data_IF_491063559243
#
_entry.id   IF_491063559243
#
_cell.length_a   1.000
_cell.length_b   1.000
_cell.length_c   1.000
_cell.angle_alpha   90.00
_cell.angle_beta   90.00
_cell.angle_gamma   90.00
#
_symmetry.space_group_name_H-M   'P 1'
#
loop_
_entity.id
_entity.type
_entity.pdbx_description
1 polymer ?
#
# COMPACT_ATOMS: atom_id res chain seq x y z
N UNK A 1 20.71 0.54 11.32
CA UNK A 1 19.57 1.16 10.65
C UNK A 1 18.32 0.40 10.42
N UNK A 2 17.56 1.29 11.10
CA UNK A 2 16.35 0.92 11.15
C UNK A 2 15.03 0.54 9.67
N UNK A 3 14.40 0.02 9.75
CA UNK A 3 13.71 -0.41 8.03
C UNK A 3 12.75 0.99 8.27
N UNK A 4 12.21 1.46 9.15
CA UNK A 4 12.09 3.32 8.90
C UNK A 4 12.79 4.35 8.76
N UNK A 5 14.32 4.31 8.85
CA UNK A 5 15.01 4.84 8.44
C UNK A 5 15.62 4.99 6.72
N UNK A 6 15.45 3.73 6.22
CA UNK A 6 15.71 3.50 5.24
C UNK A 6 14.00 3.62 3.91
N UNK A 7 12.99 3.69 4.81
CA UNK A 7 12.20 3.96 3.73
C UNK A 7 11.96 6.03 3.69
N UNK A 8 12.61 6.38 4.98
CA UNK A 8 12.66 8.28 4.45
C UNK A 8 13.90 8.38 3.49
N UNK A 9 14.84 7.70 3.21
CA UNK A 9 15.96 8.16 2.64
C UNK A 9 15.61 7.29 0.67
N UNK A 10 14.59 6.52 0.60
CA UNK A 10 14.04 5.96 -0.88
C UNK A 10 13.70 7.21 -0.96
N UNK A 11 12.07 7.50 -0.19
CA UNK A 11 11.05 8.48 -0.50
C UNK A 11 11.67 9.89 -0.79
N UNK A 12 12.60 10.46 -0.63
CA UNK A 12 13.52 11.49 -1.14
C UNK A 12 13.92 11.47 -2.49
N UNK A 13 14.82 10.05 -2.58
CA UNK A 13 15.42 10.11 -4.19
C UNK A 13 14.67 9.49 -5.29
N UNK A 14 13.10 8.93 -4.56
CA UNK A 14 12.23 8.59 -5.96
C UNK A 14 11.31 9.88 -6.56
N UNK A 15 11.50 11.23 -6.30
CA UNK A 15 10.92 12.44 -6.33
C UNK A 15 11.41 13.35 -7.39
N UNK A 16 12.67 13.58 -7.69
CA UNK A 16 12.54 14.27 -9.11
C UNK A 16 12.96 13.71 -10.21
N UNK A 17 12.21 13.96 -11.42
CA UNK A 17 11.95 13.53 -12.55
C UNK A 17 13.53 14.12 -13.40
N UNK A 18 14.42 13.29 -14.04
CA UNK A 18 15.43 13.67 -14.96
C UNK A 18 14.59 14.29 -16.24
N UNK A 19 14.67 15.28 -16.84
CA UNK A 19 14.28 16.16 -17.48
C UNK A 19 14.76 15.60 -18.85
N UNK A 20 13.47 15.44 -19.50
CA UNK A 20 13.37 14.86 -21.00
C UNK A 20 12.71 13.55 -20.74
N UNK A 21 12.66 12.99 -20.30
CA UNK A 21 11.77 11.70 -20.11
C UNK A 21 10.20 11.85 -19.48
N UNK A 22 9.38 11.16 -20.87
CA UNK A 22 8.51 11.30 -20.87
C UNK A 22 7.69 10.21 -20.02
N UNK A 23 7.27 10.52 -19.14
CA UNK A 23 6.13 9.65 -17.78
C UNK A 23 5.41 9.06 -18.38
N UNK A 24 5.72 7.72 -19.10
CA UNK A 24 4.72 6.51 -19.12
C UNK A 24 4.60 6.14 -17.96
N UNK A 25 4.00 6.58 -17.12
CA UNK A 25 3.60 6.99 -16.17
C UNK A 25 1.92 6.20 -15.40
N UNK A 26 1.29 5.38 -16.63
CA UNK A 26 0.55 4.65 -16.86
C UNK A 26 0.65 3.22 -16.67
N UNK A 27 1.61 2.49 -16.15
CA UNK A 27 1.76 1.28 -16.07
C UNK A 27 0.90 0.72 -14.47
N UNK A 28 -0.02 0.42 -13.86
CA UNK A 28 -0.85 -0.15 -13.57
C UNK A 28 -0.33 0.61 -12.03
N UNK A 29 -1.52 1.50 -11.46
CA UNK A 29 -1.92 2.11 -9.96
C UNK A 29 -1.79 1.01 -9.18
N UNK A 30 -2.16 -0.23 -9.12
CA UNK A 30 -2.29 -1.98 -8.40
C UNK A 30 -1.04 -2.34 -7.82
N UNK A 31 0.11 -1.98 -8.57
CA UNK A 31 1.48 -2.95 -7.56
C UNK A 31 2.12 -1.92 -6.93
N UNK A 32 2.49 -3.24 -5.73
CA UNK A 32 3.26 -2.78 -4.33
C UNK A 32 4.86 -2.98 -5.02
N UNK A 33 5.45 -2.18 -4.47
CA UNK A 33 7.18 -2.44 -4.14
C UNK A 33 8.06 -2.52 -2.81
N UNK A 34 8.98 -3.05 -3.54
CA UNK A 34 9.72 -3.29 -1.82
C UNK A 34 11.34 -3.30 -2.61
N UNK A 35 11.92 -2.64 -2.07
CA UNK A 35 13.73 -2.47 -2.50
C UNK A 35 14.47 -3.08 -1.64
N UNK A 36 14.92 -3.97 -1.92
CA UNK A 36 16.23 -5.22 -1.29
C UNK A 36 17.64 -4.73 -1.92
N UNK A 37 18.10 -4.15 -1.60
CA UNK A 37 19.80 -4.01 -2.22
C UNK A 37 19.58 -3.01 -3.09
N UNK A 38 20.20 -3.70 -4.38
CA UNK A 38 20.14 -2.94 -5.75
C UNK A 38 18.73 -3.54 -6.34
N UNK A 39 18.04 -4.57 -6.33
CA UNK A 39 16.81 -4.72 -6.75
C UNK A 39 15.47 -4.10 -5.85
N UNK A 40 14.57 -4.04 -7.12
CA UNK A 40 13.06 -3.27 -6.75
C UNK A 40 12.18 -4.65 -7.15
N UNK A 41 11.79 -5.26 -6.19
CA UNK A 41 10.51 -6.39 -5.80
C UNK A 41 9.17 -5.68 -6.48
N UNK A 42 8.50 -6.06 -7.59
CA UNK A 42 7.08 -5.42 -7.41
C UNK A 42 5.83 -6.26 -7.40
N UNK A 43 4.84 -6.63 -6.77
CA UNK A 43 3.47 -7.32 -7.15
C UNK A 43 2.36 -7.23 -7.08
N UNK A 44 1.51 -7.44 -7.81
CA UNK A 44 -0.07 -7.76 -7.73
C UNK A 44 -0.56 -7.41 -5.84
N UNK A 45 -1.87 -7.26 -5.81
CA UNK A 45 -2.58 -6.80 -4.49
C UNK A 45 -2.36 -8.52 -3.82
N UNK A 46 -2.41 -9.58 -4.70
CA UNK A 46 -2.66 -11.12 -4.45
C UNK A 46 -1.41 -11.40 -4.62
N UNK A 47 -0.20 -11.41 -4.40
CA UNK A 47 1.15 -11.54 -4.57
C UNK A 47 1.48 -12.87 -5.30
N UNK A 48 0.12 -13.05 -6.85
CA UNK A 48 0.51 -13.53 -7.55
C UNK A 48 0.90 -13.92 -8.94
N UNK A 49 1.76 -12.39 -8.95
CA UNK A 49 2.66 -11.79 -10.34
C UNK A 49 3.93 -11.37 -9.56
N UNK A 50 4.74 -11.98 -8.91
CA UNK A 50 6.05 -10.93 -8.29
C UNK A 50 6.67 -10.86 -9.34
N UNK A 51 7.83 -9.65 -9.27
CA UNK A 51 8.53 -9.12 -10.37
C UNK A 51 9.63 -8.70 -9.83
N UNK A 52 11.01 -8.45 -10.90
CA UNK A 52 11.65 -8.25 -10.32
C UNK A 52 11.82 -6.79 -11.17
N UNK A 53 12.02 -5.67 -10.95
CA UNK A 53 11.81 -4.40 -11.69
C UNK A 53 13.32 -4.10 -12.17
N UNK A 54 13.96 -3.49 -13.55
CA UNK A 54 15.00 -3.27 -13.87
C UNK A 54 14.47 -2.08 -14.82
N UNK A 55 16.18 -1.19 -14.99
CA UNK A 55 15.44 0.10 -16.15
C UNK A 55 15.12 0.03 -17.22
N UNK A 56 15.18 -1.04 -17.75
CA UNK A 56 14.59 -1.16 -19.16
C UNK A 56 13.81 -2.97 -19.52
N UNK A 57 13.64 -3.54 -18.56
CA UNK A 57 12.11 -4.60 -18.41
C UNK A 57 12.50 -5.15 -17.08
N UNK A 58 10.67 -5.50 -16.66
CA UNK A 58 10.86 -6.26 -15.51
C UNK A 58 10.81 -8.06 -15.79
N UNK A 59 11.13 -8.66 -14.80
CA UNK A 59 11.31 -9.98 -15.24
C UNK A 59 10.52 -10.56 -13.88
N UNK A 60 10.13 -11.72 -13.94
CA UNK A 60 8.96 -12.68 -13.44
C UNK A 60 10.18 -13.52 -12.48
N UNK A 61 9.63 -13.25 -10.90
CA UNK A 61 10.51 -14.05 -10.03
C UNK A 61 10.28 -15.63 -9.82
N UNK A 62 11.45 -15.86 -10.18
CA UNK A 62 11.56 -17.65 -10.05
C UNK A 62 11.15 -18.04 -8.56
N UNK A 63 10.28 -19.19 -8.73
CA UNK A 63 9.36 -20.02 -7.85
C UNK A 63 10.75 -20.58 -6.40
N UNK A 64 11.81 -20.56 -7.36
CA UNK A 64 13.00 -21.11 -6.34
C UNK A 64 13.47 -20.26 -5.75
N UNK A 65 13.46 -18.74 -5.96
CA UNK A 65 14.06 -17.90 -5.58
C UNK A 65 13.47 -17.30 -4.11
N UNK A 66 11.64 -17.66 -4.81
CA UNK A 66 11.02 -16.99 -3.46
C UNK A 66 11.13 -18.17 -2.21
N UNK A 67 11.35 -20.07 -2.11
CA UNK A 67 11.74 -20.81 -1.79
C UNK A 67 13.42 -20.16 -0.94
N UNK A 68 14.11 -19.89 -1.58
CA UNK A 68 15.51 -19.98 -0.97
C UNK A 68 15.43 -18.52 -0.34
N UNK A 69 14.45 -17.40 -0.45
CA UNK A 69 14.29 -16.25 -0.11
C UNK A 69 13.10 -15.81 0.69
N UNK A 70 12.72 -16.49 1.64
CA UNK A 70 10.98 -16.33 2.18
C UNK A 70 10.91 -14.85 2.51
N UNK A 71 11.59 -14.01 3.16
CA UNK A 71 11.63 -12.46 3.25
C UNK A 71 11.37 -11.66 2.63
N UNK A 72 11.53 -12.53 1.15
CA UNK A 72 10.97 -11.46 -0.28
C UNK A 72 9.82 -11.03 -0.13
N UNK A 73 8.83 -12.25 0.04
CA UNK A 73 7.44 -12.95 -0.12
C UNK A 73 6.37 -11.77 1.64
N UNK A 74 7.55 -12.06 2.93
CA UNK A 74 7.38 -11.87 3.62
C UNK A 74 7.21 -9.93 3.60
N UNK A 75 8.16 -9.45 3.23
CA UNK A 75 7.95 -7.87 2.86
C UNK A 75 7.20 -7.48 1.85
N UNK A 76 6.84 -8.04 0.68
CA UNK A 76 6.15 -8.19 -0.16
C UNK A 76 4.28 -7.85 0.74
N UNK A 77 4.40 -8.77 1.61
CA UNK A 77 2.79 -9.19 2.44
C UNK A 77 2.84 -7.95 3.00
N UNK A 78 4.04 -7.45 4.15
CA UNK A 78 3.55 -6.41 5.27
C UNK A 78 3.27 -5.29 4.29
N UNK A 79 4.50 -4.79 3.12
CA UNK A 79 3.93 -3.49 2.18
C UNK A 79 2.55 -3.49 1.57
N UNK A 80 2.17 -4.35 1.18
CA UNK A 80 0.41 -4.59 1.04
C UNK A 80 -0.50 -4.20 1.65
N UNK A 81 -0.30 -4.88 2.82
CA UNK A 81 -1.20 -4.81 3.90
C UNK A 81 -0.61 -3.80 4.91
N UNK A 82 0.26 -2.76 4.97
CA UNK A 82 0.63 -1.62 4.97
C UNK A 82 -0.31 -0.43 3.99
N UNK A 83 -0.20 -0.56 2.78
CA UNK A 83 -1.12 0.03 2.16
C UNK A 83 -2.63 0.38 1.89
N UNK A 84 -3.10 -1.28 2.16
CA UNK A 84 -4.90 -1.57 2.36
C UNK A 84 -4.98 -0.72 3.73
N UNK A 85 -4.23 -0.58 4.34
CA UNK A 85 -4.85 0.08 6.25
C UNK A 85 -4.42 1.33 5.49
N UNK A 86 -3.48 1.63 4.90
CA UNK A 86 -3.85 3.38 4.74
C UNK A 86 -5.16 3.80 3.32
N UNK A 87 -5.26 2.86 2.15
CA UNK A 87 -6.74 3.19 1.97
C UNK A 87 -8.00 2.76 2.44
N UNK A 88 -7.71 1.85 3.60
CA UNK A 88 -9.13 1.84 4.75
C UNK A 88 -9.30 2.94 5.60
N UNK A 89 -8.71 3.96 5.56
CA UNK A 89 -7.70 4.73 6.74
C UNK A 89 -8.63 6.09 5.69
N UNK A 90 -8.18 6.22 4.49
CA UNK A 90 -8.58 6.96 4.06
C UNK A 90 -10.22 6.99 3.02
N UNK A 91 -10.45 6.18 3.08
CA UNK A 91 -11.76 5.73 2.92
C UNK A 91 -12.90 5.98 4.22
N UNK A 92 -12.53 5.41 5.17
CA UNK A 92 -13.47 5.35 6.81
C UNK A 92 -13.08 7.05 6.84
N UNK A 93 -12.20 7.70 6.44
CA UNK A 93 -11.57 9.22 7.23
C UNK A 93 -12.91 10.03 6.51
N UNK A 94 -13.95 9.61 5.37
CA UNK A 94 -15.05 10.25 4.28
C UNK A 94 -16.05 10.71 5.56
N UNK A 95 -16.88 11.85 5.77
CA UNK A 95 -17.82 12.01 6.59
C UNK A 95 -18.92 11.35 6.42
N UNK A 96 -19.44 10.29 5.28
CA UNK A 96 -20.50 9.71 5.15
C UNK A 96 -19.87 8.33 5.74
N UNK A 97 -18.65 7.68 6.03
CA UNK A 97 -18.12 6.47 6.86
C UNK A 97 -18.33 7.06 8.37
N UNK A 98 -18.20 8.64 8.77
CA UNK A 98 -18.59 8.68 10.11
C UNK A 98 -19.84 8.99 11.07
N UNK A 99 -20.36 8.26 11.50
CA UNK A 99 -21.26 8.08 12.27
C UNK A 99 -22.11 9.58 12.74
N UNK A 100 -22.34 10.44 12.54
CA UNK A 100 -23.36 11.70 13.00
C UNK A 100 -24.00 11.01 14.16
N UNK A 101 -23.63 11.77 15.55
CA UNK A 101 -23.97 11.27 16.41
C UNK A 101 -25.62 11.96 16.63
N UNK A 102 -26.35 10.96 17.42
CA UNK A 102 -28.07 11.53 17.52
C UNK A 102 -27.68 13.14 18.00
N UNK A 103 -28.57 13.75 17.28
CA UNK A 103 -28.82 14.70 18.25
C UNK A 103 -29.79 14.89 19.21
N UNK A 104 -29.95 16.10 20.42
CA UNK A 104 -30.08 15.81 21.71
C UNK A 104 -31.61 15.11 21.59
N UNK A 105 -32.57 15.67 20.57
CA UNK A 105 -33.89 15.26 20.47
C UNK A 105 -34.33 13.52 19.82
N UNK A 106 -32.94 13.58 19.14
CA UNK A 106 -32.99 11.62 18.68
C UNK A 106 -32.62 10.88 19.73
N UNK A 107 -31.70 11.40 21.07
CA UNK A 107 -31.12 10.37 21.60
C UNK A 107 -32.88 10.27 22.34
N UNK A 108 -33.31 11.44 23.28
CA UNK A 108 -34.48 11.27 24.27
C UNK A 108 -35.16 10.36 23.34
N UNK A 109 -35.81 10.53 21.77
CA UNK A 109 -36.51 9.39 21.40
C UNK A 109 -36.59 8.10 21.26
N UNK A 110 -35.18 7.84 21.18
CA UNK A 110 -34.59 6.47 20.81
C UNK A 110 -34.61 5.92 22.52
N UNK A 111 -34.32 6.82 23.47
CA UNK A 111 -34.30 6.28 24.96
C UNK A 111 -36.25 5.84 25.01
N UNK A 112 -36.79 7.09 24.72
CA UNK A 112 -38.10 6.75 25.11
C UNK A 112 -39.28 5.46 24.19
N UNK A 113 -38.55 5.31 23.20
CA UNK A 113 -39.03 4.25 22.40
C UNK A 113 -38.92 3.15 22.74
N UNK A 114 -37.36 2.44 23.41
CA UNK A 114 -36.74 1.81 23.55
C UNK A 114 -37.28 1.07 25.35
N UNK A 115 -37.90 1.92 26.31
CA UNK A 115 -38.72 1.77 27.21
C UNK A 115 -40.32 1.78 27.49
N UNK A 116 -40.77 1.70 26.00
CA UNK A 116 -41.91 1.18 26.06
C UNK A 116 -42.57 -0.26 25.30
#
# INVERSE_FOLDING_TARGET
MSFREFKKTTEEVVRKPIQGTSLFNEYIVTRYHVRLGPQIFSTNQNLTDIRIESHNASKTVSAELLKEKPYILSNLRQEVNDQRKKERKSMFAKDCFHRTPYSANQRIAYHNAKSN
#
